data_IF_795953607951
#
_entry.id   IF_795953607951
#
_cell.length_a   1.000
_cell.length_b   1.000
_cell.length_c   1.000
_cell.angle_alpha   90.00
_cell.angle_beta   90.00
_cell.angle_gamma   90.00
#
_symmetry.space_group_name_H-M   'P 1'
#
loop_
_entity.id
_entity.type
_entity.pdbx_description
1 polymer ?
#
# COMPACT_ATOMS: atom_id res chain seq x y z
N UNK A 1 -13.23 4.16 1.67
CA UNK A 1 -11.62 3.86 0.94
C UNK A 1 -11.21 2.30 0.60
N UNK A 2 -10.48 1.80 -0.21
CA UNK A 2 -10.17 0.68 -0.67
C UNK A 2 -10.69 0.19 -2.10
N UNK A 3 -11.46 1.51 -2.93
CA UNK A 3 -11.45 0.66 -3.94
C UNK A 3 -11.86 1.71 -5.16
N UNK A 4 -11.51 1.98 -6.44
CA UNK A 4 -11.47 2.59 -7.35
C UNK A 4 -12.73 3.54 -7.31
N UNK A 5 -12.33 4.46 -7.55
CA UNK A 5 -13.73 5.55 -7.70
C UNK A 5 -13.62 6.83 -9.15
N UNK A 6 -14.42 7.28 -9.71
CA UNK A 6 -14.29 8.74 -11.03
C UNK A 6 -14.98 9.96 -10.11
N UNK A 7 -14.39 10.44 -9.27
CA UNK A 7 -15.33 12.08 -8.69
C UNK A 7 -14.63 13.26 -9.84
N UNK A 8 -12.91 13.25 -9.76
CA UNK A 8 -12.64 14.16 -10.73
C UNK A 8 -12.65 14.35 -11.95
N UNK A 9 -12.52 13.53 -12.39
CA UNK A 9 -12.52 13.29 -14.47
C UNK A 9 -12.73 12.05 -14.16
N UNK A 10 -13.58 11.79 -15.63
CA UNK A 10 -13.61 10.74 -16.76
C UNK A 10 -13.36 10.49 -18.07
N UNK A 11 -12.07 10.97 -17.90
CA UNK A 11 -10.95 11.00 -19.42
C UNK A 11 -10.72 9.62 -19.35
N UNK A 12 -10.25 8.55 -20.57
CA UNK A 12 -9.63 8.02 -20.57
C UNK A 12 -8.23 7.58 -19.63
N UNK A 13 -8.05 6.24 -18.91
CA UNK A 13 -6.88 6.40 -17.99
C UNK A 13 -6.86 6.72 -16.44
N UNK A 14 -8.04 7.27 -16.25
CA UNK A 14 -8.20 8.69 -15.05
C UNK A 14 -9.03 7.95 -14.29
N UNK A 15 -8.59 7.75 -12.96
CA UNK A 15 -9.26 6.97 -12.14
C UNK A 15 -8.98 7.87 -10.61
N UNK A 16 -9.43 7.51 -9.40
CA UNK A 16 -9.36 8.16 -8.07
C UNK A 16 -9.01 6.84 -7.19
N UNK A 17 -8.71 7.17 -6.53
CA UNK A 17 -8.48 6.25 -5.12
C UNK A 17 -7.36 5.19 -5.58
N UNK A 18 -6.69 5.04 -6.66
CA UNK A 18 -5.59 4.53 -7.08
C UNK A 18 -4.07 4.32 -6.25
N UNK A 19 -4.03 5.75 -5.47
CA UNK A 19 -2.87 6.17 -4.28
C UNK A 19 -3.65 5.76 -3.14
N UNK A 20 -2.90 5.24 -2.26
CA UNK A 20 -2.97 5.14 -0.86
C UNK A 20 -1.94 6.22 -0.29
N UNK A 21 -1.92 5.72 1.42
CA UNK A 21 -0.95 7.23 2.04
C UNK A 21 -0.09 5.94 2.08
N UNK A 22 1.50 6.59 1.98
CA UNK A 22 2.37 5.58 2.52
C UNK A 22 2.54 5.42 3.85
N UNK A 23 3.34 4.00 4.43
CA UNK A 23 3.37 4.01 5.87
C UNK A 23 4.96 4.15 5.74
N UNK A 24 5.41 5.58 6.64
CA UNK A 24 6.75 5.89 6.55
C UNK A 24 7.41 5.81 5.37
N UNK A 25 9.08 5.24 5.32
CA UNK A 25 9.42 5.41 3.48
C UNK A 25 9.91 4.37 3.35
N UNK A 26 10.06 3.76 1.66
CA UNK A 26 10.36 2.57 1.49
C UNK A 26 12.17 2.09 2.15
N UNK A 27 11.47 0.71 2.68
CA UNK A 27 13.24 -0.29 3.49
C UNK A 27 14.24 -0.83 2.50
N UNK A 28 14.74 0.90 2.29
CA UNK A 28 15.89 0.58 1.50
C UNK A 28 16.96 -0.01 2.03
N UNK A 29 17.40 -1.01 1.80
CA UNK A 29 18.68 -1.92 2.27
C UNK A 29 18.18 -3.17 3.11
N UNK A 30 16.70 -2.99 3.12
CA UNK A 30 16.38 -4.07 4.44
C UNK A 30 16.54 -5.32 3.72
N UNK A 31 17.55 -6.35 4.32
CA UNK A 31 17.45 -7.96 3.83
C UNK A 31 16.71 -8.67 4.54
N UNK A 32 16.19 -8.44 5.93
CA UNK A 32 15.64 -9.20 6.91
C UNK A 32 13.91 -9.20 6.45
N UNK A 33 13.43 -9.93 6.54
CA UNK A 33 12.00 -9.93 6.22
C UNK A 33 11.29 -9.62 8.05
N UNK A 34 11.56 -10.26 9.20
CA UNK A 34 11.29 -9.41 10.50
C UNK A 34 11.02 -8.51 10.62
N UNK A 35 12.12 -7.61 10.21
CA UNK A 35 11.76 -6.32 10.01
C UNK A 35 10.43 -5.58 9.17
N UNK A 36 10.46 -6.17 8.01
CA UNK A 36 9.01 -5.37 7.58
C UNK A 36 7.95 -6.45 8.13
N UNK A 37 7.67 -7.42 8.50
CA UNK A 37 6.65 -7.87 9.97
C UNK A 37 6.19 -6.74 10.55
N UNK A 38 7.28 -6.53 11.31
CA UNK A 38 7.42 -5.33 12.17
C UNK A 38 6.63 -4.30 12.06
N UNK A 39 7.15 -3.52 10.84
CA UNK A 39 6.51 -2.30 10.52
C UNK A 39 5.13 -2.80 10.05
N UNK A 40 4.36 -4.21 9.91
CA UNK A 40 3.02 -4.22 9.02
C UNK A 40 2.66 -4.12 10.47
N UNK A 41 3.09 -5.11 11.79
CA UNK A 41 2.19 -5.10 13.10
C UNK A 41 1.82 -3.73 13.33
N UNK A 42 3.07 -2.86 13.56
CA UNK A 42 2.98 -1.21 13.99
C UNK A 42 1.86 -0.40 12.96
N UNK A 43 1.75 -0.62 11.46
CA UNK A 43 0.52 -0.02 11.09
C UNK A 43 -0.79 -0.52 11.07
N UNK A 44 -0.85 -2.34 11.73
CA UNK A 44 -1.73 -2.37 11.96
C UNK A 44 -2.60 -2.34 13.50
N UNK A 45 -1.42 -1.55 14.08
CA UNK A 45 -1.84 -1.29 15.87
C UNK A 45 -2.18 0.21 15.37
N UNK A 46 -1.51 0.80 14.57
CA UNK A 46 -1.76 2.19 14.72
C UNK A 46 -2.81 2.60 13.91
N UNK A 47 -3.28 2.16 13.10
CA UNK A 47 -4.60 1.86 11.85
C UNK A 47 -5.41 0.57 11.94
N UNK A 48 -6.38 0.05 12.60
CA UNK A 48 -6.30 -1.09 13.12
C UNK A 48 -7.73 -0.93 11.36
N UNK A 49 -8.75 -0.18 11.60
CA UNK A 49 -9.25 0.34 10.81
C UNK A 49 -9.53 1.06 9.03
N UNK A 50 -8.14 0.32 8.65
CA UNK A 50 -7.55 0.69 7.32
C UNK A 50 -7.26 -0.78 6.84
N UNK A 51 -7.61 -0.19 5.30
CA UNK A 51 -7.06 -1.41 4.51
C UNK A 51 -5.49 -1.02 4.04
N UNK A 52 -4.42 -2.04 4.25
CA UNK A 52 -2.79 -2.20 4.28
C UNK A 52 -3.03 -3.12 3.08
N UNK A 53 -1.64 -2.65 2.53
CA UNK A 53 -1.07 -3.45 1.43
C UNK A 53 0.72 -3.33 1.70
N UNK A 54 0.94 -4.50 1.44
CA UNK A 54 2.09 -4.39 1.20
C UNK A 54 2.64 -4.05 -0.72
N UNK A 55 3.55 -3.18 -0.70
CA UNK A 55 4.59 -3.22 -1.88
C UNK A 55 5.78 -3.43 -2.82
N UNK A 56 5.80 -4.05 -3.77
CA UNK A 56 7.44 -3.83 -3.87
C UNK A 56 8.09 -2.65 -4.90
N UNK A 57 8.87 -2.32 -5.19
CA UNK A 57 9.66 -1.86 -6.18
C UNK A 57 10.58 -2.21 -6.90
N UNK A 58 10.87 -2.15 -8.21
CA UNK A 58 12.40 -2.47 -9.02
C UNK A 58 13.14 -1.40 -9.46
N UNK A 59 13.95 -1.20 -9.04
CA UNK A 59 14.86 0.55 -9.42
C UNK A 59 15.32 -0.07 -10.58
N UNK A 60 15.45 -0.75 -11.28
CA UNK A 60 16.07 -0.98 -12.19
C UNK A 60 15.11 -0.79 -13.57
N UNK A 61 14.13 -1.10 -13.41
CA UNK A 61 12.73 -1.16 -14.69
C UNK A 61 11.87 0.01 -13.53
N UNK A 62 11.90 0.72 -12.73
CA UNK A 62 11.61 2.07 -11.88
C UNK A 62 9.97 1.63 -12.12
N UNK A 63 9.43 0.56 -11.69
CA UNK A 63 8.10 -0.06 -11.42
C UNK A 63 8.06 -0.88 -10.30
N UNK A 64 6.62 -0.54 -9.74
CA UNK A 64 6.11 -1.20 -8.74
C UNK A 64 5.98 -3.21 -9.29
N UNK A 65 7.03 -3.77 -8.70
CA UNK A 65 7.27 -5.15 -8.92
C UNK A 65 5.89 -6.22 -8.49
N UNK A 66 5.55 -5.84 -6.95
CA UNK A 66 4.45 -7.01 -6.13
C UNK A 66 3.51 -5.28 -5.53
N UNK A 67 2.03 -6.36 -5.32
CA UNK A 67 1.50 -5.31 -4.31
C UNK A 67 0.11 -6.44 -4.21
N UNK A 68 -0.10 -6.65 -2.33
CA UNK A 68 -0.61 -7.81 -2.24
C UNK A 68 -1.22 -6.93 -0.87
N UNK A 69 -2.47 -7.61 -0.57
CA UNK A 69 -3.33 -6.71 0.51
C UNK A 69 -3.02 -7.54 1.64
N UNK A 70 -2.43 -6.76 2.49
CA UNK A 70 -1.48 -7.69 4.27
C UNK A 70 -3.24 -7.58 5.05
N UNK A 71 -3.74 -6.21 5.43
CA UNK A 71 -4.99 -6.28 6.24
C UNK A 71 -6.25 -5.57 5.71
N UNK A 72 -7.26 -6.15 6.06
CA UNK A 72 -8.79 -5.30 5.80
C UNK A 72 -9.35 -5.33 6.77
N UNK A 73 -9.90 -4.10 7.15
CA UNK A 73 -10.74 -4.09 8.13
C UNK A 73 -11.72 -4.99 8.43
N UNK A 74 -12.15 -4.84 9.85
CA UNK A 74 -13.51 -5.99 9.88
C UNK A 74 -15.02 -5.50 9.19
N UNK A 75 -15.16 -4.02 9.03
CA UNK A 75 -16.05 -3.67 8.76
C UNK A 75 -16.11 -3.48 7.27
N UNK A 76 -15.23 -3.92 6.50
CA UNK A 76 -14.88 -3.99 4.89
C UNK A 76 -16.41 -3.92 4.15
#
# INVERSE_FOLDING_TARGET
>A
VGHVHRTNSRRPGYYDGRYWTLWKLPMFGCTESSQVLDEIRQCKEMFPGAYIRCIAFDSEHQGQCMSFLIHKPQNA
#
